data_IF_558781973275
#
_entry.id   IF_558781973275
#
_cell.length_a   1.000
_cell.length_b   1.000
_cell.length_c   1.000
_cell.angle_alpha   90.00
_cell.angle_beta   90.00
_cell.angle_gamma   90.00
#
_symmetry.space_group_name_H-M   'P 1'
#
loop_
_entity.id
_entity.type
_entity.pdbx_description
1 polymer ?
#
# COMPACT_ATOMS: atom_id res chain seq x y z
N UNK A 1 19.95 5.85 21.46
CA UNK A 1 19.29 4.82 20.08
C UNK A 1 18.74 5.74 19.64
N UNK A 2 17.94 6.84 20.27
CA UNK A 2 16.82 7.77 19.23
C UNK A 2 17.90 8.76 17.97
N UNK A 3 19.02 8.99 18.35
CA UNK A 3 19.82 10.57 17.56
C UNK A 3 19.99 8.99 16.36
N UNK A 4 20.69 8.10 16.35
CA UNK A 4 20.89 6.86 15.48
C UNK A 4 18.90 6.96 14.03
N UNK A 5 18.68 7.05 15.07
CA UNK A 5 17.25 6.64 14.35
C UNK A 5 17.04 8.33 13.91
N UNK A 6 17.11 9.48 14.20
CA UNK A 6 16.27 10.42 13.80
C UNK A 6 17.20 10.83 12.62
N UNK A 7 18.58 10.84 12.82
CA UNK A 7 19.64 10.83 11.50
C UNK A 7 19.39 9.81 10.50
N UNK A 8 18.81 8.46 10.77
CA UNK A 8 18.46 8.01 9.30
C UNK A 8 17.25 7.97 9.06
N UNK A 9 15.78 8.75 9.62
CA UNK A 9 15.02 9.53 9.37
C UNK A 9 15.49 10.75 8.26
N UNK A 10 16.14 11.45 9.01
CA UNK A 10 16.86 12.83 8.01
C UNK A 10 17.28 12.97 6.83
N UNK A 11 18.69 11.66 7.08
CA UNK A 11 18.90 11.30 5.46
C UNK A 11 18.95 10.03 4.40
N UNK A 12 17.86 9.26 5.20
CA UNK A 12 17.84 8.18 4.55
C UNK A 12 16.51 8.92 3.00
N UNK A 13 15.31 9.73 3.20
CA UNK A 13 14.47 10.05 2.30
C UNK A 13 15.66 10.32 1.38
N UNK A 14 16.52 11.36 1.28
CA UNK A 14 17.64 12.06 0.25
C UNK A 14 18.61 10.66 0.00
N UNK A 15 18.55 9.78 0.36
CA UNK A 15 19.91 8.51 0.13
C UNK A 15 18.84 7.72 -1.07
N UNK A 16 17.43 7.48 -0.37
CA UNK A 16 16.12 6.64 -1.26
C UNK A 16 16.59 7.74 -2.69
N UNK A 17 16.07 9.15 -2.37
CA UNK A 17 16.04 9.42 -3.49
C UNK A 17 17.23 9.61 -4.65
N UNK A 18 18.60 9.67 -4.07
CA UNK A 18 19.49 10.09 -5.02
C UNK A 18 19.39 8.47 -6.03
N UNK A 19 19.12 7.50 -5.47
CA UNK A 19 19.02 5.87 -5.41
C UNK A 19 18.20 5.60 -6.24
N UNK A 20 17.00 6.26 -6.32
CA UNK A 20 15.95 6.04 -7.39
C UNK A 20 16.31 7.27 -8.38
N UNK A 21 16.51 8.16 -8.17
CA UNK A 21 17.02 9.30 -9.45
C UNK A 21 18.26 8.63 -10.34
N UNK A 22 19.34 7.94 -9.45
CA UNK A 22 20.02 7.16 -10.63
C UNK A 22 19.95 6.23 -11.34
N UNK A 23 18.46 5.17 -10.66
CA UNK A 23 18.23 3.80 -11.61
C UNK A 23 16.95 4.66 -13.02
N UNK A 24 16.48 5.70 -12.57
CA UNK A 24 15.99 6.17 -13.84
C UNK A 24 14.08 6.56 -13.20
N UNK A 25 13.80 6.12 -12.06
CA UNK A 25 12.53 6.58 -11.39
C UNK A 25 13.02 7.85 -10.95
N UNK A 26 11.84 9.19 -11.71
CA UNK A 26 11.74 9.80 -11.62
C UNK A 26 11.07 10.16 -9.89
N UNK A 27 11.42 11.16 -9.44
CA UNK A 27 10.41 11.87 -8.32
C UNK A 27 8.80 11.55 -8.47
N UNK A 28 8.72 12.15 -9.64
CA UNK A 28 7.04 12.00 -9.81
C UNK A 28 6.44 10.47 -9.88
N UNK A 29 7.64 9.39 -10.48
CA UNK A 29 7.16 7.95 -10.62
C UNK A 29 7.02 7.44 -9.19
N UNK A 30 7.70 7.72 -8.41
CA UNK A 30 7.82 7.12 -6.95
C UNK A 30 6.36 8.16 -6.48
N UNK A 31 6.05 9.29 -6.44
CA UNK A 31 4.80 9.92 -6.01
C UNK A 31 3.68 9.23 -6.64
N UNK A 32 4.05 9.14 -7.90
CA UNK A 32 2.47 8.06 -8.38
C UNK A 32 2.20 6.66 -8.05
N UNK A 33 3.46 6.16 -7.68
CA UNK A 33 3.85 4.72 -7.26
C UNK A 33 2.68 4.65 -5.76
N UNK A 34 3.17 5.78 -4.82
CA UNK A 34 3.20 5.85 -3.18
C UNK A 34 1.48 5.97 -3.31
N UNK A 35 0.92 6.77 -4.44
CA UNK A 35 -0.44 6.84 -4.18
C UNK A 35 -1.44 5.98 -5.07
N UNK A 36 -0.87 5.13 -5.64
CA UNK A 36 -1.65 4.06 -6.50
C UNK A 36 -1.22 2.81 -4.93
N UNK A 37 -0.66 2.52 -4.82
CA UNK A 37 -0.17 1.78 -3.04
C UNK A 37 -1.47 2.37 -2.05
N UNK A 38 -1.53 3.35 -1.66
CA UNK A 38 -2.46 4.77 -0.70
C UNK A 38 -3.82 3.74 -1.14
N UNK A 39 -4.66 4.71 -2.56
CA UNK A 39 -5.50 3.95 -2.73
C UNK A 39 -6.06 2.69 -3.25
N UNK A 40 -5.06 1.86 -3.23
CA UNK A 40 -4.94 0.04 -2.96
C UNK A 40 -5.40 -0.18 -1.93
N UNK A 41 -4.56 0.37 -0.32
CA UNK A 41 -4.65 -0.04 0.56
C UNK A 41 -6.12 0.32 1.44
N UNK A 42 -6.65 1.34 0.60
CA UNK A 42 -8.18 2.04 1.13
C UNK A 42 -9.02 1.28 0.14
N UNK A 43 -9.18 0.85 -1.21
CA UNK A 43 -9.91 -0.28 -1.14
C UNK A 43 -10.20 -1.37 -0.65
N UNK A 44 -8.83 -1.94 -0.47
CA UNK A 44 -9.25 -3.35 0.97
C UNK A 44 -9.92 -2.87 1.82
N UNK A 45 -9.28 -1.79 2.58
CA UNK A 45 -10.63 -1.25 3.69
C UNK A 45 -11.80 -0.89 3.52
N UNK A 46 -12.58 -0.43 2.51
CA UNK A 46 -13.43 -0.51 2.26
C UNK A 46 -14.28 -1.81 1.82
N UNK A 47 -13.58 -2.32 1.22
CA UNK A 47 -14.19 -3.90 1.06
C UNK A 47 -14.29 -4.51 2.17
N UNK A 48 -13.80 -4.41 3.39
CA UNK A 48 -13.55 -5.18 4.25
C UNK A 48 -14.89 -4.55 5.49
N UNK A 49 -14.97 -3.50 4.91
CA UNK A 49 -15.89 -2.39 6.20
C UNK A 49 -17.59 -2.30 5.37
N UNK A 50 -17.55 -2.74 4.21
CA UNK A 50 -18.79 -2.25 3.30
C UNK A 50 -19.19 -3.85 2.88
N UNK A 51 -18.43 -5.50 3.29
CA UNK A 51 -18.88 -6.50 2.95
C UNK A 51 -18.44 -7.06 4.01
N UNK A 52 -18.82 -7.02 5.13
CA UNK A 52 -18.02 -8.11 6.23
C UNK A 52 -18.13 -9.55 6.16
N UNK A 53 -19.49 -9.67 5.71
CA UNK A 53 -19.75 -11.18 5.56
C UNK A 53 -19.78 -11.49 4.16
N UNK A 54 -19.11 -11.16 3.03
CA UNK A 54 -18.54 -11.85 1.90
C UNK A 54 -17.42 -12.49 1.77
N UNK A 55 -17.35 -13.48 1.16
CA UNK A 55 -16.08 -14.27 0.92
C UNK A 55 -14.82 -13.84 0.34
N UNK A 56 -13.82 -13.52 0.90
CA UNK A 56 -12.59 -12.95 0.90
C UNK A 56 -12.52 -12.73 -0.62
N UNK A 57 -12.64 -13.60 -1.31
CA UNK A 57 -12.75 -13.72 -2.78
C UNK A 57 -13.73 -12.52 -3.93
N UNK A 58 -14.81 -12.04 -2.69
CA UNK A 58 -15.97 -11.72 -3.50
C UNK A 58 -15.28 -9.46 -2.76
N UNK A 59 -14.70 -9.98 -1.66
CA UNK A 59 -13.95 -8.95 -1.06
C UNK A 59 -12.96 -8.14 -2.00
N UNK A 60 -12.70 -9.41 -2.55
CA UNK A 60 -10.97 -8.54 -3.41
C UNK A 60 -11.75 -8.09 -4.56
N UNK A 61 -12.60 -9.08 -5.25
CA UNK A 61 -13.26 -8.53 -6.56
C UNK A 61 -13.65 -6.72 -6.63
N UNK A 62 -14.42 -6.60 -5.17
CA UNK A 62 -15.10 -5.26 -5.17
C UNK A 62 -14.06 -4.57 -4.58
N UNK A 63 -12.69 -4.76 -3.79
CA UNK A 63 -11.49 -3.95 -4.01
C UNK A 63 -10.97 -3.63 -5.26
N UNK A 64 -11.13 -4.36 -6.24
CA UNK A 64 -10.37 -4.18 -7.12
C UNK A 64 -11.41 -3.07 -8.32
N UNK A 65 -12.28 -3.22 -8.17
CA UNK A 65 -13.15 -2.49 -9.06
C UNK A 65 -13.54 -0.97 -8.42
N UNK A 66 -13.58 -0.84 -6.75
CA UNK A 66 -13.30 0.60 -5.80
C UNK A 66 -12.05 0.94 -6.26
N UNK A 67 -10.75 0.53 -6.32
CA UNK A 67 -9.01 0.45 -6.80
C UNK A 67 -9.51 0.98 -8.51
N UNK A 68 -9.82 0.59 -9.43
CA UNK A 68 -9.76 1.29 -10.35
C UNK A 68 -10.41 2.57 -10.47
N UNK A 69 -11.58 2.53 -10.22
CA UNK A 69 -12.54 3.83 -10.62
C UNK A 69 -11.66 5.02 -9.34
N UNK A 70 -11.40 4.52 -8.25
CA UNK A 70 -10.26 5.70 -7.40
C UNK A 70 -9.24 6.23 -8.28
N UNK A 71 -8.39 4.87 -8.79
CA UNK A 71 -7.27 4.88 -9.63
C UNK A 71 -7.52 6.10 -10.87
N UNK A 72 -8.50 6.08 -11.34
CA UNK A 72 -9.40 6.84 -13.12
C UNK A 72 -9.53 8.16 -12.73
N UNK A 73 -10.20 8.27 -11.14
CA UNK A 73 -10.59 9.71 -10.82
C UNK A 73 -9.00 10.45 -10.50
N UNK A 74 -8.21 9.60 -9.77
CA UNK A 74 -6.84 10.20 -9.48
C UNK A 74 -6.12 10.35 -11.04
N UNK A 75 -6.43 10.14 -11.68
CA UNK A 75 -5.40 10.37 -13.45
C UNK A 75 -4.86 9.31 -13.81
N UNK A 76 -4.71 8.15 -13.29
CA UNK A 76 -3.95 7.13 -13.51
C UNK A 76 -4.74 5.89 -14.11
N UNK A 77 -4.26 5.51 -15.21
CA UNK A 77 -4.82 4.57 -15.94
C UNK A 77 -3.72 3.05 -15.75
N UNK A 78 -4.84 2.08 -14.89
CA UNK A 78 -4.38 0.98 -14.23
C UNK A 78 -4.94 0.23 -15.20
N UNK A 79 -4.09 -0.99 -15.82
CA UNK A 79 -4.50 -2.52 -16.39
C UNK A 79 -5.57 -3.01 -15.22
N UNK A 80 -6.25 -3.83 -15.93
CA UNK A 80 -6.85 -5.29 -14.62
C UNK A 80 -5.64 -5.93 -14.21
N UNK A 81 -4.49 -6.51 -14.40
CA UNK A 81 -3.38 -7.11 -14.04
C UNK A 81 -3.06 -6.38 -12.82
N UNK A 82 -2.82 -5.00 -12.95
CA UNK A 82 -1.75 -3.91 -12.44
C UNK A 82 -2.88 -3.63 -11.35
N UNK A 83 -4.39 -3.36 -11.57
CA UNK A 83 -5.07 -3.62 -10.43
C UNK A 83 -5.46 -4.61 -9.23
N UNK A 84 -5.53 -5.88 -9.86
CA UNK A 84 -5.57 -6.96 -9.00
C UNK A 84 -3.98 -7.74 -8.03
N UNK A 85 -2.91 -7.27 -9.12
CA UNK A 85 -1.84 -7.23 -8.19
C UNK A 85 -1.22 -6.11 -7.12
N UNK A 86 -1.75 -4.79 -7.33
CA UNK A 86 -1.64 -3.80 -6.60
C UNK A 86 -2.42 -4.37 -5.41
N UNK A 87 -3.61 -4.73 -5.21
CA UNK A 87 -5.35 -4.61 -4.37
C UNK A 87 -4.75 -6.32 -3.58
N UNK A 88 -4.07 -7.06 -4.41
CA UNK A 88 -3.95 -8.30 -3.52
C UNK A 88 -2.65 -8.05 -2.60
N UNK A 89 -1.21 -7.50 -3.12
CA UNK A 89 -0.55 -6.90 -2.38
C UNK A 89 -0.71 -6.12 -1.17
N UNK A 90 -1.43 -5.16 -1.15
CA UNK A 90 -2.12 -4.52 -0.24
C UNK A 90 -3.24 -5.21 0.76
N UNK A 91 -3.70 -6.15 0.37
CA UNK A 91 -4.19 -7.59 1.24
C UNK A 91 -3.57 -7.91 1.66
N UNK A 92 -2.08 -8.35 1.30
CA UNK A 92 -0.96 -9.46 2.31
C UNK A 92 -0.89 -8.94 3.23
N UNK A 93 -0.23 -7.42 2.55
CA UNK A 93 0.59 -5.95 3.56
C UNK A 93 -0.40 -6.10 4.54
N UNK A 94 -2.04 -6.13 4.55
CA UNK A 94 -2.81 -5.68 5.88
C UNK A 94 -3.02 -6.79 7.05
N UNK A 95 -3.00 -8.24 6.13
CA UNK A 95 -2.96 -9.13 7.06
C UNK A 95 -1.54 -9.19 7.76
N UNK A 96 -0.35 -9.40 6.99
CA UNK A 96 0.55 -9.56 7.85
C UNK A 96 1.10 -8.79 9.26
N UNK A 97 0.25 -7.35 9.04
CA UNK A 97 0.77 -6.36 10.12
C UNK A 97 -0.32 -6.70 10.94
N UNK A 98 -1.88 -7.03 10.84
CA UNK A 98 -2.70 -8.03 11.72
C UNK A 98 -1.71 -8.69 12.25
N UNK A 99 -1.65 -9.50 11.62
CA UNK A 99 -0.83 -11.00 12.65
C UNK A 99 0.88 -10.45 13.63
N UNK A 100 1.34 -9.27 12.76
CA UNK A 100 2.45 -8.53 13.96
C UNK A 100 1.74 -8.38 14.63
N UNK A 101 0.43 -7.20 14.83
CA UNK A 101 0.65 -6.55 15.79
C UNK A 101 -0.02 -7.69 17.31
N UNK A 102 -0.71 -8.24 16.88
CA UNK A 102 -1.20 -9.77 17.50
C UNK A 102 -0.08 -10.22 18.09
N UNK A 103 1.02 -11.01 17.27
CA UNK A 103 2.17 -11.38 17.90
C UNK A 103 2.28 -10.42 19.07
N UNK A 104 2.62 -9.13 18.94
CA UNK A 104 3.55 -8.28 19.95
C UNK A 104 2.57 -7.63 20.94
N UNK A 105 1.22 -7.79 20.96
CA UNK A 105 0.11 -8.10 21.87
C UNK A 105 0.25 -8.94 22.94
N UNK A 106 0.49 -10.45 22.49
CA UNK A 106 0.84 -11.76 22.78
C UNK A 106 1.55 -12.06 23.61
N UNK A 107 3.30 -11.34 22.75
CA UNK A 107 4.32 -11.27 23.65
C UNK A 107 4.91 -10.62 24.52
N UNK A 108 3.85 -9.30 24.43
CA UNK A 108 3.53 -8.73 26.06
C UNK A 108 4.91 -7.69 25.71
N UNK A 109 5.47 -7.45 24.59
CA UNK A 109 5.94 -5.69 24.68
C UNK A 109 5.09 -4.60 24.80
#
# INVERSE_FOLDING_TARGET
MELIKDLLILILPSLLTAVFSYLGIDKIKFQRYQRLIEIAEEAVLYADDYYPESPGVDKLKEAIEYFKTAAQKAGFWVSDKEAEEKVRIAYQALQRQALNNLARQLVGE
#
